data_IF_954762695008
#
_entry.id   IF_954762695008
#
_cell.length_a   1.000
_cell.length_b   1.000
_cell.length_c   1.000
_cell.angle_alpha   90.00
_cell.angle_beta   90.00
_cell.angle_gamma   90.00
#
_symmetry.space_group_name_H-M   'P 1'
#
loop_
_entity.id
_entity.type
_entity.pdbx_description
1 polymer ?
#
# COMPACT_ATOMS: atom_id res chain seq x y z
N UNK A 1 -14.31 2.36 -12.74
CA UNK A 1 -14.31 1.85 -11.61
C UNK A 1 -13.91 0.29 -11.13
N UNK A 2 -15.15 -0.58 -11.54
CA UNK A 2 -14.90 -2.12 -11.22
C UNK A 2 -13.80 -2.83 -12.19
N UNK A 3 -13.66 -2.19 -13.40
CA UNK A 3 -12.45 -2.91 -14.73
C UNK A 3 -10.89 -2.59 -14.41
N UNK A 4 -11.09 -1.33 -13.60
CA UNK A 4 -9.89 -0.48 -13.25
C UNK A 4 -9.09 -1.24 -11.87
N UNK A 5 -10.23 -1.71 -11.12
CA UNK A 5 -9.74 -2.36 -9.66
C UNK A 5 -9.71 -3.87 -10.14
N UNK A 6 -10.33 -4.33 -10.38
CA UNK A 6 -10.03 -5.76 -11.14
C UNK A 6 -8.89 -5.81 -11.83
N UNK A 7 -8.32 -5.41 -12.93
CA UNK A 7 -7.15 -5.41 -13.07
C UNK A 7 -5.98 -4.73 -12.22
N UNK A 8 -5.94 -4.00 -11.58
CA UNK A 8 -5.19 -4.01 -10.39
C UNK A 8 -4.83 -5.46 -9.19
N UNK A 9 -6.02 -5.76 -9.16
CA UNK A 9 -6.05 -7.10 -8.61
C UNK A 9 -5.33 -8.27 -9.33
N UNK A 10 -5.26 -8.50 -10.69
CA UNK A 10 -5.24 -9.58 -11.66
C UNK A 10 -3.44 -8.93 -12.06
N UNK A 11 -2.90 -7.81 -12.12
CA UNK A 11 -1.63 -7.63 -12.14
C UNK A 11 -0.92 -7.54 -11.23
N UNK A 12 -1.41 -7.40 -10.09
CA UNK A 12 -0.79 -7.89 -8.53
C UNK A 12 -0.19 -6.43 -8.61
N UNK A 13 -0.63 -5.53 -8.93
CA UNK A 13 0.14 -3.77 -8.92
C UNK A 13 -0.25 -3.38 -7.21
N UNK A 14 0.74 -2.97 -6.12
CA UNK A 14 0.65 -2.45 -5.52
C UNK A 14 -0.52 -1.07 -5.55
N UNK A 15 -1.70 -1.24 -4.92
CA UNK A 15 -2.99 -0.41 -4.64
C UNK A 15 -2.92 0.58 -4.22
N UNK A 16 -2.66 1.95 -4.91
CA UNK A 16 -2.58 3.49 -4.26
C UNK A 16 -4.49 3.72 -3.91
N UNK A 17 -4.79 3.14 -2.91
CA UNK A 17 -5.71 3.35 -1.83
C UNK A 17 -6.12 4.94 -1.66
N UNK A 18 -5.31 6.19 -1.34
CA UNK A 18 -5.57 7.38 -1.36
C UNK A 18 -6.13 7.69 -2.72
N UNK A 19 -5.58 7.23 -4.04
CA UNK A 19 -5.87 7.94 -5.43
C UNK A 19 -6.79 7.18 -5.81
N UNK A 20 -7.64 5.87 -5.65
CA UNK A 20 -9.36 5.52 -5.80
C UNK A 20 -9.93 6.20 -4.99
N UNK A 21 -9.98 6.92 -3.55
CA UNK A 21 -10.67 7.42 -2.77
C UNK A 21 -10.72 8.89 -3.07
N UNK A 22 -9.54 9.31 -3.72
CA UNK A 22 -9.84 10.81 -4.36
C UNK A 22 -10.19 11.17 -5.61
N UNK A 23 -10.31 9.61 -6.78
CA UNK A 23 -10.99 10.00 -7.88
C UNK A 23 -12.60 9.74 -7.64
N UNK A 24 -12.83 8.52 -6.82
CA UNK A 24 -14.06 8.39 -5.92
C UNK A 24 -14.96 9.67 -6.05
N UNK A 25 -13.99 10.87 -4.42
CA UNK A 25 -14.50 11.91 -4.46
C UNK A 25 -14.94 13.02 -5.64
N UNK A 26 -13.73 12.67 -6.26
CA UNK A 26 -13.94 13.71 -7.50
C UNK A 26 -15.29 13.83 -8.43
N UNK A 27 -15.76 12.34 -8.50
CA UNK A 27 -16.53 12.00 -9.28
C UNK A 27 -17.90 12.64 -8.29
N UNK A 28 -18.07 12.32 -7.15
CA UNK A 28 -18.63 12.54 -6.37
C UNK A 28 -19.06 14.31 -6.74
N UNK A 29 -18.79 14.71 -6.11
CA UNK A 29 -18.90 16.36 -6.07
C UNK A 29 -18.88 16.74 -7.68
N UNK A 30 -18.86 16.13 -8.66
CA UNK A 30 -19.23 16.18 -9.99
C UNK A 30 -20.81 16.01 -9.96
N UNK A 31 -21.07 15.23 -9.59
CA UNK A 31 -22.58 14.61 -9.70
C UNK A 31 -23.54 15.25 -8.80
N UNK A 32 -22.92 16.42 -8.14
CA UNK A 32 -23.90 17.12 -7.23
C UNK A 32 -24.67 16.37 -6.49
N UNK A 33 -25.41 15.19 -6.36
CA UNK A 33 -25.88 14.55 -5.49
C UNK A 33 -25.52 12.96 -5.50
N UNK A 34 -24.05 13.11 -4.57
CA UNK A 34 -23.96 11.83 -3.86
C UNK A 34 -23.06 11.91 -2.60
N UNK A 35 -23.87 11.43 -1.72
CA UNK A 35 -23.41 11.68 0.18
C UNK A 35 -21.56 10.88 -0.46
N UNK A 36 -20.90 11.33 -0.06
CA UNK A 36 -19.41 11.46 0.04
C UNK A 36 -19.15 9.70 0.47
N UNK A 37 -18.39 8.68 -0.65
CA UNK A 37 -18.00 7.59 -0.03
C UNK A 37 -17.04 7.55 0.97
N UNK A 38 -16.87 6.42 1.82
CA UNK A 38 -15.96 6.92 2.60
C UNK A 38 -16.07 7.70 3.64
N UNK A 39 -16.92 8.66 4.04
CA UNK A 39 -17.36 9.72 4.72
C UNK A 39 -16.04 9.54 6.21
N UNK A 40 -16.38 8.56 6.68
CA UNK A 40 -16.02 8.33 8.08
C UNK A 40 -14.24 8.35 8.12
N UNK A 41 -14.15 7.26 7.07
CA UNK A 41 -12.63 7.09 6.98
C UNK A 41 -11.65 8.20 6.64
N UNK A 42 -12.22 9.02 6.27
CA UNK A 42 -11.67 9.98 5.37
C UNK A 42 -11.42 11.01 6.88
N UNK A 43 -12.69 11.25 7.33
CA UNK A 43 -12.72 11.74 9.15
C UNK A 43 -11.31 11.03 9.66
N UNK A 44 -11.03 9.70 9.72
CA UNK A 44 -9.96 9.23 10.82
C UNK A 44 -8.86 9.79 10.23
N UNK A 45 -8.58 9.79 8.81
CA UNK A 45 -7.41 9.95 8.10
C UNK A 45 -6.66 11.39 8.37
N UNK A 46 -7.95 11.91 8.65
CA UNK A 46 -7.60 13.81 8.34
C UNK A 46 -7.57 13.91 10.20
N UNK A 47 -7.76 13.52 10.82
CA UNK A 47 -7.98 13.51 12.17
C UNK A 47 -6.75 12.43 12.79
N UNK A 48 -5.59 11.61 11.83
CA UNK A 48 -4.76 11.34 12.03
C UNK A 48 -3.49 12.34 11.69
N UNK A 49 -3.82 12.86 10.15
CA UNK A 49 -2.97 13.79 10.41
C UNK A 49 -2.90 15.54 10.52
N UNK A 50 -3.62 15.30 11.75
CA UNK A 50 -3.92 16.81 12.38
C UNK A 50 -4.78 17.93 11.41
N UNK A 51 -5.65 17.31 10.52
CA UNK A 51 -6.09 18.53 9.41
C UNK A 51 -7.30 18.94 10.22
N UNK A 52 -7.15 20.09 10.41
CA UNK A 52 -8.34 21.20 10.67
C UNK A 52 -9.13 20.59 10.90
N UNK A 53 -10.99 20.20 10.61
CA UNK A 53 -11.84 19.75 10.35
C UNK A 53 -12.92 21.18 10.82
N UNK A 54 -12.62 21.96 11.21
CA UNK A 54 -13.19 22.80 12.13
C UNK A 54 -14.54 23.82 11.64
N UNK A 55 -14.53 23.47 10.34
CA UNK A 55 -14.64 24.76 9.67
C UNK A 55 -15.93 23.53 8.65
N UNK A 56 -16.53 22.58 8.73
CA UNK A 56 -17.34 21.46 8.27
C UNK A 56 -18.77 22.13 8.31
N UNK A 57 -19.42 22.62 7.51
CA UNK A 57 -20.94 23.43 8.12
C UNK A 57 -21.52 21.65 8.26
N UNK A 58 -22.01 21.97 9.92
CA UNK A 58 -22.96 20.64 10.47
C UNK A 58 -24.56 21.08 9.58
N UNK A 59 -24.57 19.67 9.15
CA UNK A 59 -25.92 19.69 8.50
C UNK A 59 -26.49 19.51 9.24
N UNK A 60 -27.93 19.58 10.49
CA UNK A 60 -28.73 19.12 10.98
C UNK A 60 -28.46 17.60 10.25
N UNK A 61 -28.45 16.65 11.26
CA UNK A 61 -28.48 15.15 11.35
C UNK A 61 -29.99 14.99 11.14
N UNK A 62 -29.80 14.27 9.71
CA UNK A 62 -31.82 13.72 9.51
C UNK A 62 -32.11 12.44 10.46
N UNK A 63 -33.29 12.48 10.37
CA UNK A 63 -34.46 11.21 11.14
C UNK A 63 -34.00 10.19 10.07
N UNK A 64 -32.98 9.68 9.06
CA UNK A 64 -32.41 8.67 8.38
C UNK A 64 -30.95 8.52 9.07
N UNK A 65 -30.45 9.91 9.21
CA UNK A 65 -29.25 9.15 9.53
C UNK A 65 -28.72 9.29 11.15
N UNK A 66 -30.16 9.04 11.97
CA UNK A 66 -30.23 9.10 13.29
C UNK A 66 -30.63 7.63 13.77
N UNK A 67 -30.32 6.61 14.46
CA UNK A 67 -30.61 5.34 14.98
C UNK A 67 -32.38 5.46 15.59
N UNK A 68 -32.74 4.57 15.31
CA UNK A 68 -34.31 4.62 15.98
C UNK A 68 -33.73 4.18 17.29
N UNK A 69 -34.98 4.50 18.41
CA UNK A 69 -34.70 3.77 19.97
C UNK A 69 -34.95 2.56 19.84
N UNK A 70 -35.28 1.57 19.12
CA UNK A 70 -35.69 0.45 18.73
C UNK A 70 -34.05 -0.17 18.25
N UNK A 71 -33.72 -0.36 17.51
CA UNK A 71 -32.17 -0.31 17.02
C UNK A 71 -31.04 0.05 17.89
N UNK A 72 -31.29 1.44 18.60
CA UNK A 72 -30.18 1.37 19.55
C UNK A 72 -30.17 0.63 21.01
N UNK A 73 -31.68 0.09 21.17
CA UNK A 73 -31.88 -0.70 22.12
C UNK A 73 -31.43 -2.26 21.97
N UNK A 74 -31.24 -3.14 20.74
CA UNK A 74 -30.91 -3.82 19.90
C UNK A 74 -29.31 -3.95 19.76
N UNK A 75 -29.13 -3.12 19.83
CA UNK A 75 -27.44 -2.62 19.47
C UNK A 75 -26.74 -2.65 21.56
N UNK A 76 -27.68 -2.96 22.47
CA UNK A 76 -27.13 -2.55 23.47
C UNK A 76 -27.19 -1.51 24.32
N UNK A 77 -27.42 -0.46 23.65
CA UNK A 77 -27.65 0.83 24.28
C UNK A 77 -29.00 1.01 25.10
N UNK A 78 -28.74 1.58 26.11
CA UNK A 78 -29.67 2.26 27.01
C UNK A 78 -29.94 3.59 27.37
N UNK A 79 -30.92 4.22 27.63
CA UNK A 79 -30.72 5.06 27.97
C UNK A 79 -31.04 5.83 29.61
N UNK A 80 -29.96 6.31 30.24
CA UNK A 80 -30.16 6.33 31.49
C UNK A 80 -29.94 8.15 31.45
N UNK A 81 -31.01 9.13 32.18
CA UNK A 81 -30.60 10.38 32.70
C UNK A 81 -30.34 11.18 31.06
N UNK A 82 -31.09 10.98 29.23
CA UNK A 82 -31.17 11.41 28.82
C UNK A 82 -30.01 11.18 28.08
N UNK A 83 -28.61 10.29 28.60
CA UNK A 83 -27.74 10.01 27.84
C UNK A 83 -28.01 8.43 27.34
N UNK A 84 -27.02 8.81 25.91
CA UNK A 84 -27.27 6.82 25.34
C UNK A 84 -25.98 6.18 26.18
N UNK A 85 -26.16 5.41 27.27
CA UNK A 85 -24.74 4.17 27.67
C UNK A 85 -25.15 3.13 27.08
N UNK A 86 -23.81 2.59 26.66
CA UNK A 86 -23.49 1.24 26.32
C UNK A 86 -23.32 0.47 27.42
N UNK A 87 -24.42 -1.23 27.70
CA UNK A 87 -24.32 -2.06 27.82
C UNK A 87 -24.05 -3.37 27.19
N UNK A 88 -22.66 -3.83 27.92
CA UNK A 88 -22.27 -5.03 27.17
C UNK A 88 -23.41 -6.39 27.14
N UNK A 89 -23.45 -7.35 26.70
CA UNK A 89 -24.80 -8.46 26.67
C UNK A 89 -24.16 -8.97 27.68
N UNK A 90 -23.16 -9.32 28.43
CA UNK A 90 -22.71 -10.48 29.17
C UNK A 90 -23.96 -10.63 30.24
N UNK A 91 -24.22 -9.52 30.96
CA UNK A 91 -24.96 -8.97 31.93
C UNK A 91 -26.45 -9.31 32.17
N UNK A 92 -26.99 -9.77 30.93
CA UNK A 92 -28.40 -9.94 30.29
C UNK A 92 -28.50 -10.99 30.53
N UNK A 93 -28.36 -12.43 32.03
CA UNK A 93 -29.06 -13.61 32.18
C UNK A 93 -30.32 -13.30 32.41
N UNK A 94 -31.04 -14.21 31.41
CA UNK A 94 -32.27 -14.28 31.36
C UNK A 94 -33.43 -13.70 31.58
N UNK A 95 -34.10 -13.23 30.19
CA UNK A 95 -35.27 -13.15 29.89
C UNK A 95 -35.25 -13.35 28.28
N UNK A 96 -35.52 -14.38 27.93
CA UNK A 96 -36.98 -15.65 27.13
C UNK A 96 -37.36 -14.27 26.18
N UNK A 97 -37.59 -15.00 25.10
CA UNK A 97 -38.34 -15.14 23.74
C UNK A 97 -39.56 -14.23 24.21
N UNK A 98 -39.54 -12.90 23.58
CA UNK A 98 -40.93 -11.81 23.22
C UNK A 98 -40.32 -11.20 22.07
N UNK A 99 -40.59 -11.76 20.40
CA UNK A 99 -41.73 -11.66 19.74
C UNK A 99 -41.71 -10.41 18.18
N UNK A 100 -41.28 -11.46 17.38
CA UNK A 100 -41.59 -10.60 16.23
C UNK A 100 -43.32 -9.95 16.56
N UNK A 101 -43.31 -9.01 16.29
CA UNK A 101 -44.35 -8.64 15.45
C UNK A 101 -44.98 -6.96 16.11
N UNK A 102 -43.75 -6.00 16.03
CA UNK A 102 -44.72 -4.49 15.96
C UNK A 102 -44.93 -3.46 14.61
N UNK A 103 -45.48 -3.65 13.99
CA UNK A 103 -46.68 -3.33 13.23
C UNK A 103 -45.35 -1.96 12.68
N UNK A 104 -45.15 -2.11 11.13
CA UNK A 104 -45.16 -0.67 10.55
C UNK A 104 -46.69 0.04 10.01
N UNK A 105 -46.12 0.98 10.69
CA UNK A 105 -47.24 2.42 10.49
C UNK A 105 -47.60 2.30 8.78
N UNK A 106 -48.49 2.17 8.16
CA UNK A 106 -49.60 2.86 7.47
C UNK A 106 -49.11 3.93 6.97
N UNK A 107 -48.78 4.82 5.71
CA UNK A 107 -49.49 6.15 5.17
C UNK A 107 -48.40 7.20 6.12
N UNK A 108 -47.44 8.04 5.65
CA UNK A 108 -47.99 9.33 4.84
C UNK A 108 -47.08 9.90 3.37
N UNK A 109 -48.04 9.78 2.19
CA UNK A 109 -47.49 10.46 1.43
C UNK A 109 -47.49 11.98 1.36
N UNK A 110 -46.71 12.79 0.31
CA UNK A 110 -47.27 13.82 0.27
C UNK A 110 -46.18 14.94 0.50
N UNK A 111 -45.39 15.59 0.74
CA UNK A 111 -45.03 17.30 0.24
C UNK A 111 -43.90 17.35 -0.90
N UNK A 112 -43.90 18.02 -1.59
CA UNK A 112 -43.03 18.47 -2.66
C UNK A 112 -43.26 20.01 -1.99
N UNK A 113 -42.20 21.08 -2.81
CA UNK A 113 -41.49 21.70 -1.71
C UNK A 113 -41.76 23.43 -1.80
N UNK A 114 -41.59 23.98 -0.97
CA UNK A 114 -41.71 25.89 -1.28
C UNK A 114 -40.20 26.30 -1.19
N UNK A 115 -39.78 26.92 -1.84
CA UNK A 115 -38.29 28.16 -2.20
C UNK A 115 -38.30 28.75 -1.03
N UNK A 116 -37.53 28.37 -0.49
CA UNK A 116 -36.18 29.20 1.25
C UNK A 116 -35.81 30.18 -0.25
N UNK A 117 -36.03 31.35 -0.54
CA UNK A 117 -34.80 32.49 -0.75
C UNK A 117 -33.91 32.71 0.24
N UNK A 118 -32.50 32.21 0.10
CA UNK A 118 -31.44 32.26 0.79
C UNK A 118 -30.41 33.24 0.03
N UNK A 119 -30.68 34.58 0.81
CA UNK A 119 -29.87 35.70 0.18
C UNK A 119 -28.58 35.77 1.49
N UNK A 120 -27.41 35.19 0.78
CA UNK A 120 -26.29 35.08 1.64
C UNK A 120 -25.32 35.59 0.25
N UNK A 121 -25.11 36.44 0.24
CA UNK A 121 -23.90 36.78 -0.36
C UNK A 121 -22.34 36.83 0.51
N UNK A 122 -22.03 35.15 -0.33
CA UNK A 122 -20.50 35.07 0.20
C UNK A 122 -19.64 36.20 -0.93
N UNK A 123 -18.73 36.92 -0.51
CA UNK A 123 -17.79 37.57 -2.04
C UNK A 123 -17.32 36.08 -2.43
N UNK A 124 -17.59 36.58 -3.54
CA UNK A 124 -16.87 35.79 -5.20
C UNK A 124 -15.52 35.69 -4.25
N UNK A 125 -14.64 36.85 -3.75
CA UNK A 125 -13.31 36.94 -3.88
C UNK A 125 -12.74 36.24 -2.21
N UNK A 126 -13.81 35.56 -1.77
CA UNK A 126 -13.40 35.15 -0.77
C UNK A 126 -12.61 33.31 -0.81
N UNK A 127 -14.21 32.69 -1.93
CA UNK A 127 -13.20 31.20 -2.68
C UNK A 127 -12.25 31.50 -3.77
N UNK A 128 -11.90 32.55 -4.50
CA UNK A 128 -10.73 33.05 -5.26
C UNK A 128 -9.64 32.60 -4.32
N UNK A 129 -9.24 33.44 -3.39
CA UNK A 129 -8.28 33.38 -2.00
C UNK A 129 -8.11 32.12 -1.53
N UNK A 130 -9.59 31.19 -1.61
CA UNK A 130 -9.06 29.91 -1.12
C UNK A 130 -8.74 29.06 -1.80
N UNK A 131 -8.89 29.10 -3.17
CA UNK A 131 -8.37 28.49 -4.76
C UNK A 131 -6.90 28.69 -4.63
N UNK A 132 -6.17 30.32 -4.68
CA UNK A 132 -5.25 30.44 -5.16
C UNK A 132 -4.35 29.86 -3.75
N UNK A 133 -4.73 29.62 -2.49
CA UNK A 133 -3.70 28.97 -1.12
C UNK A 133 -4.06 27.66 -1.51
N UNK A 134 -4.74 26.73 -2.17
CA UNK A 134 -4.84 25.07 -2.26
C UNK A 134 -3.68 25.11 -3.25
N UNK A 135 -4.20 26.07 -4.61
CA UNK A 135 -2.82 25.80 -5.57
C UNK A 135 -1.44 26.08 -5.64
N UNK A 136 -1.30 26.86 -4.65
CA UNK A 136 -0.13 26.98 -3.70
C UNK A 136 0.48 25.81 -3.24
N UNK A 137 -0.37 25.30 -2.29
CA UNK A 137 -0.10 24.06 -1.55
C UNK A 137 -0.33 23.00 -2.67
N UNK A 138 -0.32 22.61 -3.62
CA UNK A 138 -0.22 22.17 -4.55
C UNK A 138 0.78 21.78 -5.17
N UNK A 139 1.18 22.92 -5.67
CA UNK A 139 2.49 23.64 -6.58
C UNK A 139 3.98 23.00 -5.44
N UNK A 140 3.84 23.28 -3.82
CA UNK A 140 4.86 23.20 -3.08
C UNK A 140 4.97 21.99 -3.00
N UNK A 141 3.75 21.10 -3.03
CA UNK A 141 3.58 19.50 -3.11
C UNK A 141 4.27 18.88 -4.03
N UNK A 142 3.98 19.48 -5.11
CA UNK A 142 4.64 18.86 -6.11
C UNK A 142 6.00 19.09 -6.60
N UNK A 143 6.84 20.19 -5.85
CA UNK A 143 7.94 20.43 -5.89
C UNK A 143 8.91 19.74 -4.92
N UNK A 144 8.46 19.31 -4.16
CA UNK A 144 8.58 18.93 -2.96
C UNK A 144 8.88 17.16 -3.77
N UNK A 145 7.41 16.61 -3.95
CA UNK A 145 7.71 15.24 -4.64
C UNK A 145 8.69 15.24 -6.01
N UNK A 146 9.25 15.97 -6.81
CA UNK A 146 9.86 15.85 -7.65
C UNK A 146 11.25 16.13 -7.36
N UNK A 147 11.67 16.73 -6.11
CA UNK A 147 12.60 16.97 -5.49
C UNK A 147 13.12 15.47 -4.94
N UNK A 148 12.34 14.88 -4.25
CA UNK A 148 12.39 13.26 -3.84
C UNK A 148 12.54 12.79 -4.51
N UNK A 149 11.83 12.51 -6.26
CA UNK A 149 12.21 11.76 -6.95
C UNK A 149 13.49 11.59 -7.82
N UNK A 150 14.13 13.33 -7.96
CA UNK A 150 15.58 13.46 -8.22
C UNK A 150 16.37 12.56 -7.36
N UNK A 151 15.71 12.76 -6.05
CA UNK A 151 17.10 12.05 -4.93
C UNK A 151 16.98 10.72 -4.80
N UNK A 152 15.91 10.07 -5.40
CA UNK A 152 15.86 8.36 -5.32
C UNK A 152 16.16 8.11 -6.88
N UNK A 153 16.49 8.49 -7.77
CA UNK A 153 16.74 8.17 -9.21
C UNK A 153 18.48 8.25 -8.69
N UNK A 154 18.81 9.30 -8.33
CA UNK A 154 20.24 9.41 -8.42
C UNK A 154 20.92 8.22 -7.34
N UNK A 155 19.68 7.85 -6.49
CA UNK A 155 20.58 6.36 -5.99
C UNK A 155 20.29 5.07 -6.49
N UNK A 156 19.30 5.28 -7.26
CA UNK A 156 19.24 3.82 -8.25
C UNK A 156 20.22 4.20 -8.76
N UNK A 157 21.14 5.07 -9.64
CA UNK A 157 22.11 5.24 -11.07
C UNK A 157 23.19 4.78 -10.29
N UNK A 158 23.75 5.55 -8.55
CA UNK A 158 24.67 5.19 -7.94
C UNK A 158 24.65 3.54 -7.65
N UNK A 159 23.39 2.80 -6.86
CA UNK A 159 23.41 1.61 -6.61
C UNK A 159 23.70 0.40 -7.83
N UNK A 160 23.26 0.82 -9.80
CA UNK A 160 23.37 0.56 -10.57
C UNK A 160 24.97 0.23 -10.90
N UNK A 161 26.10 1.52 -10.48
CA UNK A 161 27.19 1.84 -10.61
C UNK A 161 27.98 0.44 -9.54
N UNK A 162 27.40 0.51 -8.68
CA UNK A 162 27.99 -0.60 -7.21
C UNK A 162 27.86 -1.81 -7.63
N UNK A 163 26.56 -2.06 -8.20
CA UNK A 163 26.29 -3.67 -8.78
C UNK A 163 26.95 -3.93 -9.73
N UNK A 164 27.62 -3.00 -10.75
CA UNK A 164 28.77 -3.33 -12.02
C UNK A 164 29.84 -3.67 -11.49
N UNK A 165 30.45 -2.62 -10.35
CA UNK A 165 31.24 -3.15 -9.97
C UNK A 165 31.59 -4.80 -8.75
N UNK A 166 30.43 -4.37 -8.26
CA UNK A 166 30.41 -6.08 -7.78
C UNK A 166 30.65 -6.92 -8.98
N UNK A 167 29.77 -6.65 -9.69
CA UNK A 167 30.17 -7.78 -11.00
C UNK A 167 31.18 -7.82 -11.55
N UNK A 168 31.97 -7.16 -11.74
CA UNK A 168 33.72 -7.19 -12.32
C UNK A 168 34.12 -7.87 -11.74
N UNK A 169 34.23 -7.35 -10.09
CA UNK A 169 35.32 -8.34 -8.94
C UNK A 169 34.88 -9.74 -9.23
N UNK A 170 33.89 -9.93 -8.72
CA UNK A 170 32.88 -11.68 -9.17
C UNK A 170 33.95 -12.49 -10.30
N UNK A 171 33.43 -11.69 -11.48
CA UNK A 171 33.84 -12.62 -12.38
C UNK A 171 35.65 -12.97 -12.47
N UNK A 172 35.98 -11.85 -12.05
CA UNK A 172 37.72 -12.27 -11.95
C UNK A 172 38.25 -13.30 -10.39
N UNK A 173 36.94 -13.45 -9.66
CA UNK A 173 37.54 -13.91 -8.70
C UNK A 173 36.89 -15.47 -9.13
N UNK A 174 35.70 -15.57 -9.98
CA UNK A 174 35.71 -17.17 -10.65
C UNK A 174 36.97 -17.71 -11.20
N UNK A 175 37.70 -17.04 -12.09
CA UNK A 175 38.71 -17.27 -13.06
C UNK A 175 39.97 -17.69 -12.13
N UNK A 176 39.92 -16.98 -10.94
CA UNK A 176 41.33 -17.20 -9.86
C UNK A 176 40.77 -18.48 -9.28
N UNK A 177 39.64 -19.65 -8.62
CA UNK A 177 39.13 -20.43 -8.51
C UNK A 177 39.29 -21.27 -9.31
N UNK A 178 38.78 -21.08 -10.74
CA UNK A 178 38.78 -22.06 -11.49
C UNK A 178 40.08 -22.54 -11.81
N UNK A 179 41.59 -21.81 -12.00
CA UNK A 179 42.58 -21.88 -11.85
C UNK A 179 43.66 -22.74 -11.29
N UNK A 180 42.88 -21.86 -9.97
CA UNK A 180 43.66 -22.74 -8.32
C UNK A 180 43.14 -24.24 -8.15
N UNK A 181 42.17 -24.30 -8.79
CA UNK A 181 41.21 -25.97 -8.49
C UNK A 181 41.68 -26.82 -9.40
N UNK A 182 42.12 -26.12 -10.86
CA UNK A 182 42.73 -26.66 -12.12
C UNK A 182 44.11 -27.14 -11.25
N UNK A 183 44.86 -26.52 -10.61
CA UNK A 183 46.47 -26.59 -10.28
C UNK A 183 46.22 -27.71 -9.30
N UNK A 184 45.29 -27.65 -8.28
CA UNK A 184 45.61 -28.04 -7.15
C UNK A 184 44.92 -29.95 -7.68
N UNK A 185 44.44 -29.80 -8.32
CA UNK A 185 43.50 -31.11 -9.10
C UNK A 185 45.29 -31.71 -9.46
N UNK A 186 45.74 -31.40 -10.74
CA UNK A 186 47.26 -31.50 -11.18
C UNK A 186 47.87 -31.67 -10.14
N UNK A 187 48.45 -31.40 -8.97
CA UNK A 187 49.15 -31.75 -8.09
C UNK A 187 48.45 -33.22 -7.69
N UNK A 188 47.58 -33.11 -7.24
CA UNK A 188 46.64 -34.27 -6.32
C UNK A 188 46.85 -35.42 -7.05
N UNK A 189 46.81 -35.32 -8.40
CA UNK A 189 46.87 -36.50 -9.36
C UNK A 189 48.42 -36.92 -9.74
N UNK A 190 49.25 -35.79 -9.65
CA UNK A 190 51.21 -36.71 -9.46
C UNK A 190 51.32 -37.15 -8.13
N UNK A 191 50.80 -36.58 -7.00
CA UNK A 191 50.90 -37.40 -6.02
C UNK A 191 50.68 -38.55 -5.48
N UNK A 192 48.97 -39.22 -6.56
CA UNK A 192 48.30 -40.17 -6.40
C UNK A 192 49.68 -40.78 -6.80
N UNK A 193 49.72 -40.69 -8.28
CA UNK A 193 50.82 -41.22 -9.55
C UNK A 193 52.34 -41.68 -8.29
N UNK A 194 52.58 -41.03 -7.47
CA UNK A 194 53.76 -40.73 -6.67
C UNK A 194 53.94 -42.55 -5.83
N UNK A 195 52.64 -42.19 -5.10
CA UNK A 195 52.05 -42.76 -4.15
C UNK A 195 51.55 -44.24 -4.39
N UNK A 196 51.00 -44.79 -5.52
CA UNK A 196 50.95 -45.92 -6.32
C UNK A 196 52.49 -46.48 -7.07
N UNK A 197 53.18 -45.36 -7.06
CA UNK A 197 54.66 -46.20 -7.57
C UNK A 197 55.41 -46.92 -6.71
N UNK A 198 55.06 -46.06 -5.32
CA UNK A 198 55.73 -46.59 -4.08
C UNK A 198 54.93 -47.74 -3.37
N UNK A 199 54.25 -48.09 -4.05
CA UNK A 199 53.40 -49.26 -3.30
C UNK A 199 52.56 -48.95 -1.94
N UNK A 200 52.38 -47.72 -1.65
CA UNK A 200 51.68 -47.02 -0.66
C UNK A 200 50.18 -47.43 -0.51
N UNK A 201 49.80 -47.36 -1.94
CA UNK A 201 48.47 -47.75 -2.26
C UNK A 201 48.26 -48.45 -3.48
N UNK A 202 47.12 -49.41 -3.49
CA UNK A 202 46.75 -50.39 -4.38
C UNK A 202 46.10 -50.01 -5.60
N UNK A 203 45.40 -49.01 -5.95
CA UNK A 203 44.48 -48.45 -7.26
C UNK A 203 44.59 -46.63 -7.64
N UNK A 204 45.27 -46.99 -8.10
CA UNK A 204 45.55 -45.13 -9.33
C UNK A 204 43.74 -45.17 -10.00
N UNK A 205 43.19 -43.86 -9.94
CA UNK A 205 42.25 -44.19 -10.60
C UNK A 205 42.39 -43.55 -11.91
N UNK A 206 42.46 -43.89 -13.13
CA UNK A 206 42.52 -43.27 -14.56
C UNK A 206 41.92 -42.40 -15.00
N UNK A 207 41.01 -41.19 -14.17
CA UNK A 207 40.47 -40.35 -14.98
C UNK A 207 40.83 -39.62 -16.06
N UNK A 208 40.34 -39.76 -17.22
CA UNK A 208 40.77 -39.17 -18.13
C UNK A 208 40.76 -37.53 -18.58
N UNK A 209 40.95 -36.78 -17.53
CA UNK A 209 40.72 -35.37 -17.72
C UNK A 209 42.25 -34.81 -18.48
N UNK A 210 43.05 -35.94 -18.70
CA UNK A 210 44.28 -34.90 -19.35
C UNK A 210 44.08 -34.91 -20.26
N UNK A 211 43.19 -34.99 -21.68
CA UNK A 211 43.10 -34.30 -22.88
C UNK A 211 43.12 -33.02 -23.06
N UNK A 212 44.04 -32.14 -22.71
CA UNK A 212 43.81 -30.85 -23.15
C UNK A 212 45.12 -30.61 -23.75
N UNK A 213 46.26 -30.82 -25.02
CA UNK A 213 46.89 -30.07 -25.40
C UNK A 213 46.36 -29.14 -26.00
N UNK A 214 46.49 -27.91 -25.47
CA UNK A 214 46.55 -26.48 -25.54
C UNK A 214 47.83 -26.14 -25.54
N UNK A 215 48.89 -26.10 -25.98
CA UNK A 215 49.84 -25.46 -26.12
C UNK A 215 49.38 -24.07 -26.55
N UNK A 216 49.56 -22.70 -25.72
CA UNK A 216 49.50 -21.44 -25.70
C UNK A 216 50.76 -20.70 -25.33
N UNK A 217 51.39 -20.18 -26.03
CA UNK A 217 52.75 -19.73 -26.17
C UNK A 217 52.90 -18.58 -24.76
N UNK A 218 53.72 -18.25 -24.20
CA UNK A 218 54.04 -17.07 -23.22
C UNK A 218 53.99 -15.77 -24.04
N UNK A 219 53.49 -14.39 -23.34
CA UNK A 219 53.16 -13.62 -23.90
C UNK A 219 54.95 -13.02 -24.33
N UNK A 220 54.98 -11.82 -25.59
CA UNK A 220 56.36 -11.64 -25.81
C UNK A 220 56.61 -10.33 -24.94
N UNK A 221 57.60 -10.45 -24.56
CA UNK A 221 58.56 -9.33 -23.76
C UNK A 221 58.23 -7.93 -24.06
#
# INVERSE_FOLDING_TARGET
MQAFLMWCIISKVEFCYPFLMLHTMVRAFTQKKSVLPFGSILTKIFRHHHVRLEGEIGTKLKKEDTYNKSTLKRMGWKKQGGIWTYCPKSDQGKRVAWEEQEENPPWEAQEEPQPVQAQGSSSTRDYDRMIEFMTARFESLEASLEGKFKQVNSRIDNLEKDHLTIRSDFEGVDDAIYYDLKVTKRCLKRLERKLASSKAIDTCEETSGDDSASDSDPPPA
#
